data_IF_264001775448
#
_entry.id   IF_264001775448
#
_cell.length_a   1.000
_cell.length_b   1.000
_cell.length_c   1.000
_cell.angle_alpha   90.00
_cell.angle_beta   90.00
_cell.angle_gamma   90.00
#
_symmetry.space_group_name_H-M   'P 1'
#
loop_
_entity.id
_entity.type
_entity.pdbx_description
1 polymer ?
#
# COMPACT_ATOMS: atom_id res chain seq x y z
N UNK A 1 27.31 16.70 -22.60
CA UNK A 1 26.82 16.34 -22.72
C UNK A 1 26.82 16.24 -22.42
N UNK A 2 26.47 16.61 -21.92
CA UNK A 2 25.98 15.98 -21.85
C UNK A 2 25.37 15.00 -21.72
N UNK A 3 24.53 14.77 -22.50
CA UNK A 3 23.36 13.82 -21.98
C UNK A 3 23.67 12.47 -20.73
N UNK A 4 25.02 12.62 -21.30
CA UNK A 4 25.22 11.60 -19.64
C UNK A 4 25.33 12.47 -18.27
N UNK A 5 25.37 13.31 -18.72
CA UNK A 5 25.12 14.09 -16.85
C UNK A 5 23.71 13.88 -16.81
N UNK A 6 23.03 14.59 -17.68
CA UNK A 6 21.40 14.20 -17.51
C UNK A 6 20.81 13.06 -17.32
N UNK A 7 21.36 11.99 -18.02
CA UNK A 7 21.13 10.65 -17.65
C UNK A 7 21.30 10.01 -15.79
N UNK A 8 22.20 11.19 -15.60
CA UNK A 8 22.32 10.75 -14.25
C UNK A 8 21.15 10.79 -13.37
N UNK A 9 20.27 11.71 -13.79
CA UNK A 9 18.72 11.64 -12.96
C UNK A 9 17.72 10.80 -13.73
N UNK A 10 17.70 10.61 -15.05
CA UNK A 10 17.31 10.35 -15.90
C UNK A 10 17.65 8.79 -16.48
N UNK A 11 19.00 8.20 -15.48
CA UNK A 11 19.14 6.83 -16.37
C UNK A 11 17.63 5.71 -16.19
N UNK A 12 18.40 4.54 -16.87
CA UNK A 12 17.02 3.67 -17.31
C UNK A 12 16.58 2.72 -16.26
N UNK A 13 18.01 2.72 -15.03
CA UNK A 13 17.85 2.27 -13.90
C UNK A 13 16.76 2.99 -12.81
N UNK A 14 16.85 4.54 -12.33
CA UNK A 14 16.18 5.08 -12.55
C UNK A 14 14.83 4.91 -12.83
N UNK A 15 14.52 5.05 -14.05
CA UNK A 15 13.10 5.36 -15.04
C UNK A 15 12.65 3.74 -14.46
N UNK A 16 13.21 2.82 -14.56
CA UNK A 16 12.75 1.17 -14.64
C UNK A 16 12.21 1.42 -13.11
N UNK A 17 13.24 1.92 -11.65
CA UNK A 17 12.30 1.72 -10.34
C UNK A 17 11.20 2.44 -10.57
N UNK A 18 10.95 3.69 -10.79
CA UNK A 18 9.90 4.95 -10.89
C UNK A 18 9.00 3.97 -11.73
N UNK A 19 8.83 3.48 -12.40
CA UNK A 19 8.23 2.23 -13.05
C UNK A 19 7.13 1.43 -12.38
N UNK A 20 8.29 1.12 -11.52
CA UNK A 20 7.57 -0.31 -10.38
C UNK A 20 7.12 0.15 -9.88
N UNK A 21 7.71 1.74 -8.94
CA UNK A 21 6.86 2.35 -7.93
C UNK A 21 5.81 2.67 -8.68
N UNK A 22 5.56 3.16 -9.76
CA UNK A 22 3.91 3.62 -10.31
C UNK A 22 3.52 2.66 -10.19
N UNK A 23 3.83 1.44 -11.14
CA UNK A 23 2.74 0.06 -11.30
C UNK A 23 2.57 -0.36 -10.21
N UNK A 24 2.97 -0.46 -8.78
CA UNK A 24 2.61 -0.47 -7.58
C UNK A 24 1.18 -0.24 -6.85
N UNK A 25 1.62 1.38 -7.32
CA UNK A 25 1.03 1.94 -6.47
C UNK A 25 -0.80 2.02 -7.53
N UNK A 26 -0.99 1.81 -8.76
CA UNK A 26 -1.62 1.92 -9.69
C UNK A 26 -2.43 0.31 -9.25
N UNK A 27 -2.15 -0.79 -9.10
CA UNK A 27 -2.38 -2.04 -8.54
C UNK A 27 -2.88 -2.12 -7.54
N UNK A 28 -2.39 -0.70 -6.06
CA UNK A 28 -2.80 -0.97 -5.15
C UNK A 28 -3.98 -0.23 -5.06
N UNK A 29 -4.27 0.51 -5.87
CA UNK A 29 -5.43 1.72 -6.24
C UNK A 29 -6.54 0.88 -6.63
N UNK A 30 -6.16 -0.12 -7.67
CA UNK A 30 -7.15 -0.87 -8.18
C UNK A 30 -8.23 -2.02 -7.25
N UNK A 31 -6.96 -2.08 -6.17
CA UNK A 31 -7.31 -3.10 -5.20
C UNK A 31 -8.21 -2.21 -4.42
N UNK A 32 -7.84 -1.03 -4.00
CA UNK A 32 -8.27 -0.63 -2.76
C UNK A 32 -9.80 0.04 -3.34
N UNK A 33 -9.97 0.49 -4.64
CA UNK A 33 -11.21 0.95 -5.21
C UNK A 33 -12.32 0.11 -5.84
N UNK A 34 -11.82 -1.35 -5.67
CA UNK A 34 -13.13 -2.55 -6.33
C UNK A 34 -14.13 -2.67 -5.26
N UNK A 35 -15.61 -2.15 -5.64
CA UNK A 35 -16.76 -2.20 -4.63
C UNK A 35 -16.76 -3.62 -4.23
N UNK A 36 -16.22 -4.72 -4.87
CA UNK A 36 -17.28 -6.09 -4.95
C UNK A 36 -16.03 -7.20 -4.11
N UNK A 37 -14.98 -6.14 -3.49
CA UNK A 37 -14.03 -6.56 -2.90
C UNK A 37 -14.58 -6.43 -0.84
N UNK A 38 -14.21 -7.45 -0.50
CA UNK A 38 -14.45 -7.42 1.50
C UNK A 38 -12.79 -6.36 1.34
N UNK A 39 -13.09 -6.43 2.91
CA UNK A 39 -12.00 -5.98 3.93
C UNK A 39 -10.49 -6.52 3.30
N UNK A 40 -11.28 -7.86 4.00
CA UNK A 40 -10.46 -8.70 3.99
C UNK A 40 -9.81 -9.18 2.94
N UNK A 41 -10.50 -9.65 2.08
CA UNK A 41 -10.11 -9.70 0.15
C UNK A 41 -8.85 -8.81 0.15
N UNK A 42 -9.58 -7.38 0.23
CA UNK A 42 -8.41 -6.50 -0.49
C UNK A 42 -7.26 -6.52 0.11
N UNK A 43 -7.11 -6.72 1.66
CA UNK A 43 -5.73 -7.00 2.44
C UNK A 43 -5.10 -8.14 1.74
N UNK A 44 -5.78 -9.24 1.41
CA UNK A 44 -4.89 -10.39 0.78
C UNK A 44 -4.21 -10.22 -0.50
N UNK A 45 -5.02 -9.29 -1.12
CA UNK A 45 -4.99 -9.07 -2.14
C UNK A 45 -3.85 -7.77 -2.67
N UNK A 46 -3.83 -7.13 -1.53
CA UNK A 46 -2.50 -6.04 -1.45
C UNK A 46 -1.10 -6.97 -1.17
N UNK A 47 -1.31 -7.73 0.02
CA UNK A 47 -0.07 -8.66 -0.12
C UNK A 47 0.29 -9.06 -1.39
N UNK A 48 -0.44 -9.61 -2.01
CA UNK A 48 0.26 -10.05 -3.52
C UNK A 48 0.85 -9.38 -4.33
N UNK A 49 0.29 -8.09 -4.43
CA UNK A 49 0.57 -6.84 -5.63
C UNK A 49 1.74 -6.03 -5.06
N UNK A 50 2.00 -6.14 -4.12
CA UNK A 50 2.74 -4.69 -3.12
C UNK A 50 4.26 -5.51 -3.23
N UNK A 51 4.61 -6.52 -3.54
CA UNK A 51 5.93 -7.29 -3.41
C UNK A 51 6.71 -6.38 -4.68
N UNK A 52 5.82 -6.10 -6.01
CA UNK A 52 6.25 -5.79 -7.46
C UNK A 52 7.01 -4.32 -7.35
N UNK A 53 6.37 -3.54 -6.29
CA UNK A 53 6.98 -2.13 -5.88
C UNK A 53 8.06 -2.21 -5.35
N UNK A 54 8.70 -3.23 -4.88
CA UNK A 54 10.22 -3.03 -3.91
C UNK A 54 11.29 -3.65 -5.05
N UNK A 55 12.38 -2.95 -4.22
CA UNK A 55 13.82 -3.42 -5.25
C UNK A 55 14.18 -4.64 -5.27
N UNK A 56 13.55 -5.58 -4.52
CA UNK A 56 14.28 -7.49 -5.09
C UNK A 56 12.39 -7.96 -4.57
N UNK A 57 11.77 -7.96 -5.34
CA UNK A 57 10.04 -8.33 -5.42
C UNK A 57 10.24 -10.41 -5.55
N UNK A 58 11.57 -10.64 -5.87
CA UNK A 58 11.37 -12.44 -5.36
C UNK A 58 11.50 -12.65 -4.11
N UNK A 59 12.44 -11.90 -3.12
CA UNK A 59 12.19 -12.49 -1.64
C UNK A 59 11.53 -11.27 -0.94
N UNK A 60 10.31 -10.36 -1.56
CA UNK A 60 9.87 -9.32 -1.04
C UNK A 60 8.68 -10.19 -0.77
N UNK A 61 8.33 -10.09 0.65
CA UNK A 61 7.00 -10.40 0.97
C UNK A 61 6.90 -9.27 1.86
N UNK A 62 4.98 -9.45 2.24
CA UNK A 62 4.26 -8.51 2.83
C UNK A 62 3.33 -9.01 4.36
N UNK A 63 2.93 -8.55 4.97
CA UNK A 63 2.21 -9.06 5.91
C UNK A 63 1.12 -7.63 6.94
N UNK A 64 -0.09 -7.83 6.63
CA UNK A 64 -0.75 -6.40 6.93
C UNK A 64 -1.62 -6.83 8.43
N UNK A 65 -1.90 -5.95 9.19
CA UNK A 65 -2.33 -6.72 10.60
C UNK A 65 -3.74 -5.40 10.45
N UNK A 66 -4.53 -6.03 11.04
CA UNK A 66 -5.72 -5.04 11.17
C UNK A 66 -6.51 -5.73 11.90
N UNK A 67 -6.72 -4.71 13.29
CA UNK A 67 -7.23 -5.25 14.16
C UNK A 67 -7.07 -6.67 14.67
N UNK A 68 -7.40 -7.48 15.02
CA UNK A 68 -6.93 -9.22 15.44
C UNK A 68 -6.72 -9.84 14.53
N UNK A 69 -6.45 -9.41 12.83
CA UNK A 69 -6.41 -10.12 11.72
C UNK A 69 -5.09 -10.16 11.11
N UNK A 70 -4.26 -11.23 10.21
CA UNK A 70 -2.98 -10.56 9.64
C UNK A 70 -3.62 -11.30 9.01
N UNK A 71 -2.84 -10.74 7.03
CA UNK A 71 -2.80 -11.23 5.63
C UNK A 71 -1.35 -11.39 5.58
N UNK A 72 -0.81 -12.15 4.85
CA UNK A 72 0.72 -12.04 4.77
C UNK A 72 0.68 -12.96 3.09
N UNK A 73 1.98 -12.51 2.46
CA UNK A 73 2.20 -12.91 1.35
C UNK A 73 2.86 -14.41 1.58
N UNK A 74 2.22 -16.01 1.15
CA UNK A 74 2.83 -17.07 0.83
C UNK A 74 4.52 -17.03 1.83
N UNK A 75 4.87 -17.63 2.60
CA UNK A 75 6.36 -17.49 2.61
C UNK A 75 7.07 -16.22 3.32
N UNK A 76 5.97 -15.36 3.73
CA UNK A 76 6.18 -14.33 5.02
C UNK A 76 6.85 -14.95 5.91
N UNK A 77 8.27 -14.73 6.56
CA UNK A 77 8.75 -14.75 7.80
C UNK A 77 9.24 -13.41 8.58
N UNK A 78 9.25 -12.98 9.81
CA UNK A 78 10.22 -12.32 10.23
C UNK A 78 11.72 -12.29 9.70
N UNK A 79 11.98 -11.41 9.52
CA UNK A 79 13.81 -10.91 8.93
C UNK A 79 14.04 -9.51 9.48
N UNK A 80 15.50 -9.45 9.37
CA UNK A 80 15.93 -8.05 10.11
C UNK A 80 15.77 -7.33 8.71
N UNK A 81 15.88 -7.61 7.59
CA UNK A 81 15.57 -6.72 6.56
C UNK A 81 13.81 -6.12 6.77
N UNK A 82 13.35 -5.47 7.30
CA UNK A 82 11.73 -5.03 7.15
C UNK A 82 11.66 -3.66 7.12
N UNK A 83 10.77 -2.92 6.67
CA UNK A 83 10.31 -1.58 7.14
C UNK A 83 8.72 -1.83 7.37
N UNK A 84 8.35 -0.73 8.27
CA UNK A 84 6.79 -0.77 8.47
C UNK A 84 6.00 0.73 8.64
N UNK A 85 4.73 0.58 8.42
CA UNK A 85 4.38 1.71 8.31
C UNK A 85 2.87 1.58 9.10
N UNK A 86 2.71 2.29 9.57
CA UNK A 86 1.06 1.86 10.23
C UNK A 86 -0.11 2.46 10.18
N UNK A 87 -1.24 2.14 10.56
CA UNK A 87 -2.58 2.22 9.75
C UNK A 87 -2.99 2.92 10.26
N UNK A 88 -3.56 4.33 10.29
CA UNK A 88 -4.24 5.03 11.56
C UNK A 88 -5.85 5.03 11.00
N UNK A 89 -5.93 5.54 12.08
CA UNK A 89 -7.24 6.25 12.10
C UNK A 89 -8.10 6.95 13.30
N UNK A 90 -8.38 7.86 12.94
CA UNK A 90 -7.98 8.96 13.84
C UNK A 90 -6.79 9.34 14.32
N UNK A 91 -5.88 9.24 14.10
CA UNK A 91 -4.50 9.73 14.35
C UNK A 91 -3.89 7.96 14.97
N UNK A 92 -4.88 7.30 15.47
CA UNK A 92 -4.42 6.53 16.41
C UNK A 92 -4.26 5.26 15.13
N UNK A 93 -2.81 4.04 15.87
CA UNK A 93 -2.75 3.01 15.04
C UNK A 93 -4.11 1.80 15.18
N UNK A 94 -5.03 1.57 14.29
CA UNK A 94 -5.09 0.24 13.97
C UNK A 94 -4.62 -1.14 13.41
N UNK A 95 -3.63 -1.19 12.96
CA UNK A 95 -3.33 -1.67 11.93
C UNK A 95 -1.71 -1.07 11.46
N UNK A 96 -0.96 -2.37 10.50
CA UNK A 96 0.36 -1.92 10.34
C UNK A 96 1.02 -2.59 9.31
N UNK A 97 1.37 -2.36 8.33
CA UNK A 97 1.78 -3.14 6.58
C UNK A 97 3.36 -2.84 6.77
N UNK A 98 3.82 -4.68 7.19
CA UNK A 98 5.46 -4.88 6.79
C UNK A 98 5.59 -5.08 5.95
N UNK A 99 6.92 -4.72 5.49
CA UNK A 99 7.30 -5.20 4.00
C UNK A 99 8.63 -5.77 4.60
N UNK A 100 8.96 -7.29 3.97
CA UNK A 100 10.40 -7.86 4.62
C UNK A 100 11.08 -8.24 3.17
N UNK A 101 12.10 -8.34 3.23
CA UNK A 101 12.99 -9.22 2.75
C UNK A 101 13.65 -10.52 3.62
N UNK A 102 13.04 -11.90 2.14
CA UNK A 102 13.17 -13.24 3.63
C UNK A 102 14.40 -13.36 3.27
N UNK A 103 15.35 -12.87 2.71
CA UNK A 103 16.34 -13.47 2.47
C UNK A 103 17.55 -11.99 2.67
N UNK A 104 18.80 -11.84 2.87
CA UNK A 104 19.90 -10.93 2.78
C UNK A 104 20.12 -10.21 1.46
N UNK A 105 20.10 -8.94 1.15
CA UNK A 105 19.98 -8.30 -0.05
C UNK A 105 21.06 -7.39 0.06
N UNK A 106 21.11 -6.76 -1.23
CA UNK A 106 22.45 -6.15 -1.50
C UNK A 106 22.37 -5.01 -0.26
N UNK A 107 22.81 -4.20 0.24
CA UNK A 107 22.34 -3.14 0.98
C UNK A 107 23.08 -1.69 0.34
N UNK A 108 22.52 -0.32 0.22
CA UNK A 108 22.33 0.42 -0.39
C UNK A 108 23.17 1.63 0.33
N UNK A 109 23.71 2.65 -0.35
CA UNK A 109 24.00 3.62 0.65
C UNK A 109 22.66 3.86 1.95
N UNK A 110 21.73 3.87 1.45
CA UNK A 110 20.19 4.14 2.19
C UNK A 110 19.65 3.55 2.92
N UNK A 111 19.98 2.16 3.02
CA UNK A 111 20.13 0.83 3.89
C UNK A 111 19.51 -0.10 2.73
N UNK A 112 19.04 -1.02 3.56
CA UNK A 112 18.56 -1.98 3.00
C UNK A 112 16.88 -1.86 2.13
N UNK A 113 16.44 -0.53 2.45
CA UNK A 113 15.67 -0.16 1.66
C UNK A 113 15.67 1.10 1.22
N UNK A 114 15.23 1.82 0.21
CA UNK A 114 15.67 3.25 -0.65
C UNK A 114 14.54 4.36 0.12
N UNK A 115 14.67 5.05 -0.10
CA UNK A 115 13.97 6.40 0.65
C UNK A 115 12.33 6.29 0.05
N UNK A 116 12.84 6.04 -1.55
CA UNK A 116 11.56 5.83 -2.19
C UNK A 116 10.80 4.83 -1.49
N UNK A 117 11.11 3.69 -1.30
CA UNK A 117 10.79 2.53 -0.96
C UNK A 117 9.62 2.52 1.30
N UNK A 118 10.38 3.64 1.41
CA UNK A 118 10.26 3.72 2.63
C UNK A 118 8.71 4.81 2.68
N UNK A 119 8.86 5.59 1.46
CA UNK A 119 8.21 6.39 1.23
C UNK A 119 6.72 5.91 0.73
N UNK A 120 7.12 4.87 0.11
CA UNK A 120 5.82 3.45 -0.65
C UNK A 120 4.61 3.14 0.28
N UNK A 121 5.86 2.41 1.22
CA UNK A 121 4.94 2.01 2.21
C UNK A 121 4.08 2.79 3.31
N UNK A 122 4.51 4.03 3.28
CA UNK A 122 4.30 5.06 4.02
C UNK A 122 2.79 5.42 3.19
N UNK A 123 2.80 5.70 1.55
CA UNK A 123 1.49 6.57 1.38
C UNK A 123 0.46 4.71 0.60
N UNK A 124 0.80 3.79 0.89
CA UNK A 124 0.08 2.77 0.70
C UNK A 124 -0.69 2.66 1.74
N UNK A 125 0.01 2.33 3.62
CA UNK A 125 -0.51 2.83 4.62
C UNK A 125 -1.63 3.38 4.58
N UNK A 126 -1.54 5.04 4.36
CA UNK A 126 -2.15 6.24 3.95
C UNK A 126 -3.33 5.62 3.56
N UNK A 127 -3.44 5.31 1.92
CA UNK A 127 -4.20 4.71 1.50
C UNK A 127 -5.24 3.64 2.24
N UNK A 128 -4.36 2.67 2.74
CA UNK A 128 -5.41 2.16 3.22
C UNK A 128 -6.32 2.28 4.74
N UNK A 129 -5.46 3.27 4.80
CA UNK A 129 -6.40 4.27 6.01
C UNK A 129 -7.94 4.62 5.60
N UNK A 130 -7.73 5.75 4.40
CA UNK A 130 -8.52 6.15 3.76
C UNK A 130 -9.23 5.28 3.12
N UNK A 131 -9.40 4.08 2.63
CA UNK A 131 -9.99 2.91 2.30
C UNK A 131 -11.06 2.43 3.76
N UNK A 132 -10.27 2.56 4.31
CA UNK A 132 -11.29 1.93 5.75
C UNK A 132 -12.44 2.90 6.13
N UNK A 133 -11.83 4.00 6.37
CA UNK A 133 -12.64 5.29 6.80
C UNK A 133 -13.86 5.39 5.41
N UNK A 134 -14.03 5.02 4.49
CA UNK A 134 -14.41 5.32 3.66
C UNK A 134 -15.59 4.14 3.40
N UNK A 135 -14.98 2.90 3.73
CA UNK A 135 -16.11 1.94 4.09
C UNK A 135 -16.66 1.80 4.99
N UNK A 136 -16.16 2.48 6.39
CA UNK A 136 -16.87 2.75 7.57
C UNK A 136 -17.59 3.82 7.01
N UNK A 137 -17.51 4.95 6.59
CA UNK A 137 -18.58 5.84 6.17
C UNK A 137 -19.48 5.54 5.04
N UNK A 138 -19.52 4.59 4.27
CA UNK A 138 -20.13 4.41 3.67
C UNK A 138 -21.45 4.81 3.23
N UNK A 139 -22.66 3.52 4.95
CA UNK A 139 -23.81 3.43 4.98
C UNK A 139 -23.98 5.69 5.10
N UNK A 140 -23.09 5.95 6.15
CA UNK A 140 -23.73 7.26 6.50
C UNK A 140 -23.88 8.05 5.25
N UNK A 141 -22.71 8.08 4.33
CA UNK A 141 -22.96 8.75 3.02
C UNK A 141 -23.99 8.56 2.29
N UNK A 142 -24.51 7.35 2.03
CA UNK A 142 -25.49 7.21 1.36
C UNK A 142 -26.61 7.51 1.95
N UNK A 143 -26.77 7.61 3.38
CA UNK A 143 -28.23 8.32 3.74
C UNK A 143 -27.97 9.63 3.60
N UNK A 144 -26.82 10.07 3.90
CA UNK A 144 -27.02 11.58 3.39
C UNK A 144 -27.17 11.90 2.33
N UNK A 145 -27.03 11.58 1.14
CA UNK A 145 -27.00 11.56 -0.63
C UNK A 145 -28.48 11.24 -0.60
N UNK A 146 -29.59 10.74 0.11
CA UNK A 146 -31.09 10.30 -0.40
C UNK A 146 -31.50 11.74 -0.37
N UNK A 147 -32.09 11.50 -1.80
CA UNK A 147 -32.95 13.03 -1.58
C UNK A 147 -34.21 13.01 -0.99
N UNK A 148 -34.02 14.24 -0.07
CA UNK A 148 -34.95 15.10 0.81
C UNK A 148 -36.78 14.34 0.44
N UNK A 149 -36.61 14.56 -0.68
CA UNK A 149 -38.05 14.85 -1.02
C UNK A 149 -39.09 13.18 -0.83
N UNK A 150 -37.91 12.36 -0.77
CA UNK A 150 -38.33 11.11 -0.32
C UNK A 150 -38.73 11.03 0.90
N UNK A 151 -38.05 11.47 2.25
CA UNK A 151 -38.58 11.94 3.39
C UNK A 151 -40.36 12.60 3.56
N UNK A 152 -40.66 13.16 2.68
CA UNK A 152 -41.68 13.71 2.58
C UNK A 152 -42.68 13.51 2.05
N UNK A 153 -42.78 12.11 1.23
CA UNK A 153 -43.11 11.46 0.12
C UNK A 153 -44.14 10.04 1.60
N UNK A 154 -43.17 10.36 2.80
CA UNK A 154 -43.89 9.33 3.51
C UNK A 154 -45.14 9.96 4.38
N UNK A 155 -45.36 11.28 4.26
CA UNK A 155 -46.39 11.92 4.79
C UNK A 155 -47.72 11.43 3.99
#
# INVERSE_FOLDING_TARGET
>A
MNDRELSGEYSWDNLKERAKELNCLYQVDEVLNNPRLSLPDIFRELTRVMPSGWQFPEVCKVRIVYGNQSYQTPGFRSSPYSCLAPIKQDGKPVGQVEVVYVTEVVKSEEGYFLDKEMKLIRTIADRISQTILHRYMEPVLREWSQPKAQVYEGR
#
